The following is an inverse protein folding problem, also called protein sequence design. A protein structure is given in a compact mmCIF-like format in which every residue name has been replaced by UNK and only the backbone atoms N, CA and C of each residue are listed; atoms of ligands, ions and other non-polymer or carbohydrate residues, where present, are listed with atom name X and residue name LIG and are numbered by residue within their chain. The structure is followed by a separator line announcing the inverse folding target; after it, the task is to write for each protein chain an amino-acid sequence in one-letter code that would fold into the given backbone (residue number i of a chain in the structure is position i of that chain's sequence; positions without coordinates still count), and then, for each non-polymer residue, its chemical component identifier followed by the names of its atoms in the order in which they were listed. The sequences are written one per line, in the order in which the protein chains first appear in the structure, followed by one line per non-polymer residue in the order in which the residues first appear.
data_IF_613595440662
#
_entry.id   IF_613595440662
#
_cell.length_a   1.000
_cell.length_b   1.000
_cell.length_c   1.000
_cell.angle_alpha   90.00
_cell.angle_beta   90.00
_cell.angle_gamma   90.00
#
_symmetry.space_group_name_H-M   'P 1'
#
loop_
_entity.id
_entity.type
_entity.pdbx_description
1 polymer ?
#
# COMPACT_ATOMS: atom_id res chain seq x y z
N UNK A 1 30.34 13.19 7.88
CA UNK A 1 29.39 13.29 8.54
C UNK A 1 27.77 13.57 7.28
N UNK A 2 28.11 13.14 5.89
CA UNK A 2 27.50 13.26 4.73
C UNK A 2 27.06 11.78 4.15
N UNK A 3 26.42 10.91 4.98
CA UNK A 3 25.92 9.76 4.30
C UNK A 3 24.93 9.12 5.16
N UNK A 4 24.78 9.82 6.40
CA UNK A 4 23.72 9.56 6.82
C UNK A 4 22.30 10.78 6.81
N UNK A 5 22.67 11.59 6.20
CA UNK A 5 21.87 13.00 6.33
C UNK A 5 20.98 12.64 4.69
N UNK A 6 21.95 12.57 4.04
CA UNK A 6 21.23 11.53 2.59
C UNK A 6 20.43 10.38 2.53
N UNK A 7 20.30 9.45 3.43
CA UNK A 7 19.99 8.43 3.78
C UNK A 7 18.44 8.99 4.33
N UNK A 8 18.34 10.02 5.46
CA UNK A 8 17.32 10.92 5.82
C UNK A 8 16.68 11.67 5.07
N UNK A 9 17.04 11.96 3.46
CA UNK A 9 16.45 12.66 2.57
C UNK A 9 16.97 12.04 0.89
N UNK A 10 16.98 11.09 1.05
CA UNK A 10 17.24 9.66 0.13
C UNK A 10 15.67 9.17 0.82
N UNK A 11 15.10 8.66 -0.07
CA UNK A 11 14.18 7.73 -0.04
C UNK A 11 14.78 6.14 -0.21
N UNK A 12 15.92 5.77 0.32
CA UNK A 12 16.31 4.38 -0.27
C UNK A 12 15.08 3.18 0.49
N UNK A 13 14.59 2.93 -0.63
CA UNK A 13 13.17 2.24 -0.70
C UNK A 13 12.13 2.56 -1.03
N UNK A 14 11.95 4.00 -2.10
CA UNK A 14 10.50 4.69 -2.37
C UNK A 14 10.03 3.63 -3.27
N UNK A 15 10.44 2.84 -3.99
CA UNK A 15 9.89 1.77 -4.51
C UNK A 15 8.66 0.80 -3.59
N UNK A 16 9.12 0.15 -2.47
CA UNK A 16 8.65 -0.14 -1.37
C UNK A 16 7.42 0.49 -0.70
N UNK A 17 7.73 1.68 -0.53
CA UNK A 17 6.87 2.63 0.10
C UNK A 17 5.75 3.13 -0.49
N UNK A 18 6.37 3.28 -1.86
CA UNK A 18 4.96 3.85 -3.33
C UNK A 18 4.07 2.65 -3.09
N UNK A 19 4.36 0.90 -3.34
CA UNK A 19 3.58 0.01 -3.61
C UNK A 19 2.94 -0.31 -2.32
N UNK A 20 3.24 0.18 -0.76
CA UNK A 20 2.70 -0.40 0.42
C UNK A 20 1.77 0.81 0.56
N UNK A 21 1.96 2.28 0.06
CA UNK A 21 0.96 3.24 0.20
C UNK A 21 -0.96 3.20 -0.10
N UNK A 22 -1.07 2.05 -0.72
CA UNK A 22 -2.70 1.84 -0.64
C UNK A 22 -3.16 0.98 0.30
N UNK A 23 -2.15 0.71 1.46
CA UNK A 23 -3.06 -0.16 2.22
C UNK A 23 -2.98 1.43 3.53
N UNK A 24 -2.12 2.36 3.35
CA UNK A 24 -2.05 3.70 4.07
C UNK A 24 -3.71 4.11 3.69
N UNK A 25 -4.21 4.60 2.67
CA UNK A 25 -5.08 4.99 2.16
C UNK A 25 -6.18 4.46 2.66
N UNK A 26 -6.13 3.06 2.54
CA UNK A 26 -7.35 2.36 3.49
C UNK A 26 -7.56 2.39 4.75
N UNK A 27 -6.45 2.44 5.93
CA UNK A 27 -6.44 2.81 7.01
C UNK A 27 -6.97 4.31 7.44
N UNK A 28 -6.42 4.95 6.28
CA UNK A 28 -7.15 6.75 6.63
C UNK A 28 -8.68 6.68 6.15
N UNK A 29 -8.90 6.28 5.24
CA UNK A 29 -10.33 5.85 4.75
C UNK A 29 -11.23 5.44 5.99
N UNK A 30 -10.98 4.19 6.60
CA UNK A 30 -11.42 3.88 7.56
C UNK A 30 -11.60 4.65 8.56
N UNK A 31 -9.87 5.45 9.22
CA UNK A 31 -10.27 6.79 10.00
C UNK A 31 -11.39 7.94 10.24
N UNK A 32 -11.99 7.91 8.71
CA UNK A 32 -12.38 9.25 7.93
C UNK A 32 -13.53 8.78 8.78
N UNK A 33 -13.91 7.23 7.71
CA UNK A 33 -15.34 6.59 7.86
C UNK A 33 -15.67 6.31 9.37
N UNK A 34 -14.82 5.78 10.20
CA UNK A 34 -15.39 6.23 11.90
C UNK A 34 -15.51 7.60 12.85
N UNK A 35 -15.00 8.36 11.91
CA UNK A 35 -15.19 10.14 12.27
C UNK A 35 -16.21 10.31 11.91
N UNK A 36 -16.84 10.16 10.78
CA UNK A 36 -17.75 10.30 9.89
C UNK A 36 -19.01 9.71 10.66
N UNK A 37 -19.08 8.81 11.50
CA UNK A 37 -19.72 7.56 12.26
C UNK A 37 -19.88 8.55 13.70
N UNK A 38 -18.82 9.45 14.06
CA UNK A 38 -19.00 10.20 15.69
C UNK A 38 -19.36 11.50 15.41
N UNK A 39 -19.37 12.01 13.78
CA UNK A 39 -19.78 13.81 13.67
C UNK A 39 -20.63 13.76 12.54
N UNK A 40 -21.94 12.83 12.87
CA UNK A 40 -22.97 12.59 11.61
C UNK A 40 -23.24 13.43 10.74
N UNK A 41 -23.10 15.25 11.06
CA UNK A 41 -23.68 16.38 10.21
C UNK A 41 -22.14 16.48 9.22
N UNK A 42 -21.02 15.85 9.00
CA UNK A 42 -20.71 16.49 7.79
C UNK A 42 -20.67 15.61 6.71
N UNK A 43 -21.49 15.45 5.35
CA UNK A 43 -21.56 14.92 4.28
C UNK A 43 -20.46 14.33 3.69
N UNK A 44 -19.06 15.55 3.65
CA UNK A 44 -17.61 15.50 3.70
C UNK A 44 -16.54 14.34 4.00
N UNK A 45 -16.68 14.05 4.85
CA UNK A 45 -16.54 13.20 5.50
C UNK A 45 -16.50 11.59 4.91
N UNK A 46 -18.16 11.35 4.68
CA UNK A 46 -18.31 10.21 4.25
C UNK A 46 -17.71 10.25 2.60
N UNK A 47 -17.68 11.15 2.17
CA UNK A 47 -17.50 11.66 0.47
C UNK A 47 -16.16 11.10 0.74
N UNK A 48 -14.82 11.91 1.69
CA UNK A 48 -13.69 11.71 1.57
C UNK A 48 -13.33 10.37 2.00
N UNK A 49 -13.97 9.95 2.68
CA UNK A 49 -13.72 8.01 3.08
C UNK A 49 -14.00 7.38 1.77
N UNK A 50 -14.87 7.39 1.12
CA UNK A 50 -15.37 6.83 0.02
C UNK A 50 -13.91 7.13 -1.28
N UNK A 51 -13.79 8.22 -1.50
CA UNK A 51 -13.11 8.71 -2.54
C UNK A 51 -11.56 7.62 -1.95
N UNK A 52 -11.05 8.07 -0.88
CA UNK A 52 -9.81 7.32 0.08
C UNK A 52 -10.03 5.55 -0.12
N UNK A 53 -11.14 5.25 -0.14
CA UNK A 53 -11.37 3.57 -0.40
C UNK A 53 -10.57 3.26 -1.82
N UNK A 54 -11.75 4.04 -2.62
CA UNK A 54 -11.27 3.88 -3.74
C UNK A 54 -10.13 3.92 -4.36
N UNK A 55 -9.21 5.06 -4.21
CA UNK A 55 -7.91 4.85 -3.91
C UNK A 55 -6.95 3.91 -3.71
N UNK A 56 -7.51 3.38 -2.59
CA UNK A 56 -7.13 2.40 -2.18
C UNK A 56 -6.99 1.03 -3.22
N UNK A 57 -8.06 0.97 -3.32
CA UNK A 57 -8.74 -0.31 -4.31
C UNK A 57 -7.80 -0.47 -6.03
N UNK A 58 -7.93 1.13 -6.23
CA UNK A 58 -6.74 0.72 -7.62
C UNK A 58 -5.56 0.76 -7.14
N UNK A 59 -5.47 1.58 -6.12
CA UNK A 59 -3.75 1.78 -5.95
C UNK A 59 -3.32 -0.13 -5.69
N UNK A 60 -4.15 -1.02 -4.75
CA UNK A 60 -3.53 -1.86 -4.22
C UNK A 60 -3.72 -3.31 -5.80
N UNK A 61 -4.63 -2.74 -6.56
CA UNK A 61 -4.51 -3.38 -7.82
C UNK A 61 -3.29 -3.31 -8.76
N UNK A 62 -2.58 -1.85 -8.65
CA UNK A 62 -1.28 -1.23 -9.28
C UNK A 62 -0.13 -1.39 -8.95
N UNK A 63 -0.11 -2.10 -7.04
CA UNK A 63 0.86 -2.20 -6.49
C UNK A 63 1.17 -3.87 -7.04
N UNK A 64 -0.11 -4.50 -7.10
CA UNK A 64 -0.12 -5.88 -6.97
C UNK A 64 1.13 -6.26 -8.23
N UNK A 65 0.14 -5.56 -9.50
CA UNK A 65 1.02 -5.38 -10.93
C UNK A 65 2.49 -5.75 -10.72
N UNK A 66 2.81 -4.17 -10.14
CA UNK A 66 4.52 -3.59 -9.86
C UNK A 66 4.71 -4.76 -8.80
N UNK A 67 4.66 -5.24 -8.00
CA UNK A 67 5.18 -6.07 -7.55
C UNK A 67 5.97 -7.02 -8.23
N UNK A 68 4.69 -7.82 -8.67
CA UNK A 68 4.86 -8.88 -10.01
C UNK A 68 6.00 -8.60 -10.67
N UNK A 69 6.06 -7.63 -11.75
CA UNK A 69 6.98 -6.80 -12.34
C UNK A 69 8.23 -7.00 -11.16
N UNK A 70 8.58 -6.47 -10.16
CA UNK A 70 9.69 -6.39 -9.31
C UNK A 70 10.16 -7.80 -9.19
N UNK A 71 9.44 -8.34 -9.07
CA UNK A 71 9.43 -9.83 -8.42
C UNK A 71 10.77 -10.62 -9.92
N UNK A 72 9.82 -10.48 -11.12
CA UNK A 72 10.50 -11.06 -12.11
C UNK A 72 11.72 -10.77 -12.61
N UNK A 73 12.07 -9.46 -11.93
CA UNK A 73 13.57 -8.45 -12.34
C UNK A 73 14.15 -9.18 -11.33
N UNK A 74 14.56 -10.03 -10.44
CA UNK A 74 15.38 -10.36 -9.28
C UNK A 74 16.15 -11.51 -9.86
N UNK A 75 17.46 -11.62 -10.05
CA UNK A 75 18.03 -12.45 -10.35
C UNK A 75 18.26 -13.51 -8.79
N UNK A 76 19.36 -14.59 -8.99
CA UNK A 76 19.34 -15.73 -7.87
C UNK A 76 19.44 -15.13 -6.43
N UNK A 77 17.97 -15.55 -6.02
CA UNK A 77 18.11 -15.15 -4.17
C UNK A 77 17.96 -16.27 -3.43
N UNK A 78 18.64 -16.23 -2.06
CA UNK A 78 18.58 -17.12 -1.34
C UNK A 78 16.61 -17.98 -1.49
N UNK A 79 16.65 -19.42 -1.25
CA UNK A 79 15.75 -20.03 -0.56
C UNK A 79 14.96 -19.83 0.14
N UNK A 80 15.33 -18.95 1.54
CA UNK A 80 14.44 -18.11 2.12
C UNK A 80 14.07 -16.55 1.31
N UNK A 81 14.20 -16.25 1.01
CA UNK A 81 14.33 -14.81 0.15
C UNK A 81 12.92 -15.43 -0.76
N UNK A 82 12.70 -16.41 -1.59
CA UNK A 82 12.22 -17.28 -2.14
C UNK A 82 10.54 -17.27 -2.12
N UNK A 83 10.50 -18.09 -0.83
CA UNK A 83 9.45 -18.50 0.09
C UNK A 83 9.19 -17.04 0.41
N UNK A 84 9.39 -16.14 0.90
CA UNK A 84 9.26 -14.90 1.74
C UNK A 84 8.22 -13.94 0.83
N UNK A 85 8.79 -13.99 -0.49
CA UNK A 85 8.93 -13.24 -1.62
C UNK A 85 7.42 -13.87 -2.58
N UNK A 86 7.41 -15.32 -2.10
CA UNK A 86 5.74 -15.85 -2.28
C UNK A 86 4.80 -15.70 -1.79
N UNK A 87 4.84 -15.54 -0.33
CA UNK A 87 3.89 -15.26 0.52
C UNK A 87 3.24 -13.40 0.65
N UNK A 88 4.15 -12.99 0.57
CA UNK A 88 4.41 -11.78 0.32
C UNK A 88 3.82 -11.35 -0.83
N UNK A 89 3.99 -12.16 -2.25
CA UNK A 89 2.63 -11.79 -3.48
C UNK A 89 1.48 -12.63 -3.35
N UNK A 90 1.05 -13.54 -2.52
CA UNK A 90 -0.35 -13.69 -2.20
C UNK A 90 -1.01 -12.70 -1.28
N UNK A 91 -0.30 -12.54 -0.03
CA UNK A 91 -0.92 -11.42 0.65
C UNK A 91 -1.39 -10.32 -0.54
N UNK A 92 -0.57 -9.55 -1.22
CA UNK A 92 -0.66 -8.74 -2.22
C UNK A 92 -1.84 -8.93 -3.10
N UNK A 93 -2.07 -10.06 -3.62
CA UNK A 93 -3.00 -10.28 -3.98
C UNK A 93 -4.67 -10.58 -3.25
N UNK A 94 -4.31 -11.67 -1.78
CA UNK A 94 -5.30 -11.09 -0.93
C UNK A 94 -6.24 -9.16 -0.69
N UNK A 95 -4.63 -8.87 -0.68
CA UNK A 95 -5.04 -7.18 0.12
C UNK A 95 -5.87 -6.66 -1.23
N UNK A 96 -5.16 -6.60 -2.39
CA UNK A 96 -6.03 -6.51 -3.71
C UNK A 96 -7.59 -6.96 -3.78
N UNK A 97 -7.92 -7.71 -3.37
CA UNK A 97 -9.11 -8.66 -3.46
C UNK A 97 -10.38 -8.00 -2.54
N UNK A 98 -9.75 -7.57 -1.29
CA UNK A 98 -10.36 -7.06 -0.21
C UNK A 98 -10.56 -5.58 -0.32
N UNK A 99 -9.72 -4.78 -0.76
CA UNK A 99 -10.02 -3.61 -1.54
C UNK A 99 -10.81 -3.35 -2.51
N UNK A 100 -10.97 -4.09 -3.33
CA UNK A 100 -11.84 -4.22 -4.68
C UNK A 100 -13.35 -4.24 -4.17
N UNK A 101 -13.51 -5.36 -3.24
CA UNK A 101 -14.75 -6.19 -3.29
C UNK A 101 -15.59 -5.17 -2.26
#
# INVERSE_FOLDING_TARGET
MNEYVTSLTALPNLHPAVVHFPVALALTALVMDLVALVFHRKSWLGQAAATLYGLAAVGAVAAYFAGRQAAAGLGAISVRAEVVLADHADLALLTSMILVI
#
